data_IF_261905923140
#
_entry.id   IF_261905923140
#
_cell.length_a   1.000
_cell.length_b   1.000
_cell.length_c   1.000
_cell.angle_alpha   90.00
_cell.angle_beta   90.00
_cell.angle_gamma   90.00
#
_symmetry.space_group_name_H-M   'P 1'
#
loop_
_entity.id
_entity.type
_entity.pdbx_description
1 polymer ?
#
# COMPACT_ATOMS: atom_id res chain seq x y z
N UNK A 1 6.72 -11.25 -14.44
CA UNK A 1 7.52 -10.89 -13.50
C UNK A 1 8.46 -12.13 -13.19
N UNK A 2 9.16 -12.85 -14.18
CA UNK A 2 10.28 -13.43 -13.72
C UNK A 2 11.60 -13.76 -12.58
N UNK A 3 11.20 -13.44 -11.22
CA UNK A 3 11.91 -13.71 -10.21
C UNK A 3 12.97 -12.37 -10.05
N UNK A 4 13.68 -11.95 -11.51
CA UNK A 4 14.72 -11.13 -11.48
C UNK A 4 14.77 -10.16 -13.05
N UNK A 5 13.82 -10.40 -13.53
CA UNK A 5 13.70 -9.70 -14.60
C UNK A 5 11.79 -9.18 -14.84
N UNK A 6 11.89 -8.25 -15.38
CA UNK A 6 10.41 -7.82 -15.57
C UNK A 6 10.52 -7.82 -17.10
N UNK A 7 9.22 -8.24 -17.74
CA UNK A 7 9.59 -7.94 -19.41
C UNK A 7 7.91 -7.32 -19.76
N UNK A 8 8.03 -6.55 -20.62
CA UNK A 8 6.70 -5.98 -21.06
C UNK A 8 6.04 -7.22 -21.74
N UNK A 9 4.36 -7.14 -21.29
CA UNK A 9 3.35 -8.15 -22.05
C UNK A 9 2.68 -7.33 -22.63
N UNK A 10 2.29 -7.83 -23.72
CA UNK A 10 0.58 -7.13 -24.22
C UNK A 10 -0.79 -7.68 -23.33
N UNK A 11 -0.59 -8.90 -23.54
CA UNK A 11 -1.91 -9.75 -23.09
C UNK A 11 -1.30 -10.84 -22.19
N UNK A 12 -2.07 -11.00 -21.23
CA UNK A 12 -1.76 -12.52 -20.31
C UNK A 12 -3.35 -13.19 -19.57
N UNK A 13 -3.22 -14.46 -20.36
CA UNK A 13 -4.33 -15.70 -20.02
C UNK A 13 -4.72 -15.43 -18.59
N UNK A 14 -6.05 -15.80 -18.29
CA UNK A 14 -6.75 -15.70 -17.16
C UNK A 14 -5.81 -16.92 -16.27
N UNK A 15 -5.66 -16.57 -14.48
CA UNK A 15 -5.00 -17.67 -14.04
C UNK A 15 -3.43 -16.92 -13.87
N UNK A 16 -3.06 -16.50 -13.83
CA UNK A 16 -1.66 -15.71 -13.96
C UNK A 16 -1.54 -14.76 -12.98
N UNK A 17 -0.20 -14.15 -12.87
CA UNK A 17 0.45 -13.79 -11.61
C UNK A 17 0.91 -12.17 -12.40
N UNK A 18 0.53 -11.15 -12.32
CA UNK A 18 1.12 -9.84 -13.10
C UNK A 18 1.31 -8.81 -12.33
N UNK A 19 2.82 -8.02 -13.04
CA UNK A 19 3.06 -6.95 -12.35
C UNK A 19 2.22 -5.92 -13.06
N UNK A 20 1.37 -4.99 -12.49
CA UNK A 20 0.58 -4.01 -13.38
C UNK A 20 1.37 -2.80 -12.97
N UNK A 21 1.30 -1.62 -13.76
CA UNK A 21 2.42 -0.38 -14.01
C UNK A 21 0.74 0.93 -13.52
N UNK A 22 1.19 1.80 -13.18
CA UNK A 22 0.82 3.05 -13.36
C UNK A 22 -1.15 2.96 -12.94
N UNK A 23 -1.44 2.28 -12.05
CA UNK A 23 -2.53 2.06 -10.76
C UNK A 23 -2.30 2.46 -9.55
N UNK A 24 -0.97 2.91 -9.64
CA UNK A 24 -0.57 3.30 -7.83
C UNK A 24 -1.02 4.30 -7.49
N UNK A 25 -1.89 5.62 -8.02
CA UNK A 25 -2.42 6.69 -7.96
C UNK A 25 -4.18 6.41 -7.24
N UNK A 26 -4.03 5.15 -7.89
CA UNK A 26 -5.61 4.77 -7.68
C UNK A 26 -6.05 3.79 -6.50
N UNK A 27 -5.03 2.85 -6.45
CA UNK A 27 -5.12 2.38 -5.61
C UNK A 27 -4.17 2.15 -4.73
N UNK A 28 -4.60 2.36 -2.81
CA UNK A 28 -4.05 2.59 -1.69
C UNK A 28 -3.45 0.93 -1.60
N UNK A 29 -4.31 -0.19 -0.75
CA UNK A 29 -3.66 -0.80 -0.53
C UNK A 29 -4.02 -2.28 -1.17
N UNK A 30 -5.12 -2.20 -2.00
CA UNK A 30 -6.17 -3.08 -2.64
C UNK A 30 -6.92 -2.92 -2.99
N UNK A 31 -7.61 -3.57 -4.67
CA UNK A 31 -8.53 -3.50 -4.82
C UNK A 31 -8.55 -4.12 -6.27
N UNK A 32 -10.15 -4.10 -6.68
CA UNK A 32 -10.26 -4.83 -8.16
C UNK A 32 -10.28 -3.86 -9.20
N UNK A 33 -9.82 -4.40 -10.33
CA UNK A 33 -10.04 -3.28 -11.68
C UNK A 33 -10.91 -4.34 -12.54
N UNK A 34 -11.67 -3.92 -13.09
CA UNK A 34 -12.35 -4.12 -14.26
C UNK A 34 -12.94 -3.14 -14.98
N UNK A 35 -13.15 -3.98 -16.65
CA UNK A 35 -14.10 -2.87 -17.13
C UNK A 35 -15.39 -3.06 -17.39
N UNK A 36 -16.22 -3.92 -16.80
CA UNK A 36 -17.55 -3.78 -16.37
C UNK A 36 -17.94 -2.92 -15.35
N UNK A 37 -19.41 -1.88 -15.57
CA UNK A 37 -19.93 -1.31 -14.77
C UNK A 37 -20.73 -1.59 -14.21
N UNK A 38 -21.31 -3.00 -13.61
CA UNK A 38 -22.27 -4.03 -12.86
C UNK A 38 -20.72 -4.56 -12.14
N UNK A 39 -19.80 -4.62 -12.05
CA UNK A 39 -18.76 -5.51 -11.24
C UNK A 39 -18.82 -4.74 -9.69
N UNK A 40 -18.63 -6.33 -8.64
CA UNK A 40 -18.72 -5.73 -7.48
C UNK A 40 -17.22 -5.94 -7.39
N UNK A 41 -16.82 -4.68 -5.98
CA UNK A 41 -15.47 -5.52 -5.72
C UNK A 41 -15.47 -6.59 -4.53
N UNK A 42 -14.16 -7.40 -5.15
CA UNK A 42 -14.16 -8.27 -4.41
C UNK A 42 -13.28 -8.56 -3.08
N UNK A 43 -13.93 -8.98 -2.18
CA UNK A 43 -13.66 -8.97 -0.71
C UNK A 43 -12.58 -8.92 -0.02
N UNK A 44 -12.09 -7.56 0.77
CA UNK A 44 -11.04 -6.96 1.14
C UNK A 44 -10.72 -8.29 1.94
N UNK A 45 -9.44 -8.73 1.74
CA UNK A 45 -8.06 -9.35 2.36
C UNK A 45 -8.33 -9.24 4.00
N UNK A 46 -8.70 -10.16 5.24
CA UNK A 46 -8.75 -9.87 6.43
C UNK A 46 -7.49 -10.74 6.86
N UNK A 47 -6.42 -9.97 7.79
CA UNK A 47 -5.48 -10.15 8.43
C UNK A 47 -5.54 -10.55 9.70
N UNK A 48 -5.88 -12.19 10.35
CA UNK A 48 -5.96 -12.60 11.12
C UNK A 48 -4.68 -11.95 12.80
N UNK A 49 -4.16 -11.09 12.52
CA UNK A 49 -3.51 -10.01 13.12
C UNK A 49 -4.09 -8.42 13.20
N UNK A 50 -4.13 -7.94 14.20
CA UNK A 50 -4.05 -6.43 14.42
C UNK A 50 -2.95 -6.02 14.90
N UNK A 51 -2.43 -4.84 14.42
CA UNK A 51 -1.11 -4.26 14.23
C UNK A 51 -1.57 -3.74 15.74
N UNK A 52 -0.84 -4.11 16.72
CA UNK A 52 -1.24 -3.86 18.16
C UNK A 52 0.45 -2.95 18.88
N UNK A 53 1.51 -3.31 18.00
CA UNK A 53 2.78 -1.95 18.52
C UNK A 53 2.33 -1.08 17.61
N UNK A 54 2.99 0.45 18.53
CA UNK A 54 2.77 1.48 17.48
C UNK A 54 3.61 2.39 18.43
N UNK A 55 4.30 3.03 17.17
CA UNK A 55 5.60 4.07 17.21
C UNK A 55 5.45 5.12 16.77
N UNK A 56 5.13 6.40 17.74
CA UNK A 56 5.83 7.71 17.36
C UNK A 56 6.87 7.68 16.47
N UNK A 57 6.70 8.53 15.19
CA UNK A 57 7.78 8.93 14.29
C UNK A 57 8.11 10.38 14.29
N UNK A 58 9.46 10.39 14.15
CA UNK A 58 9.99 12.35 13.54
C UNK A 58 10.77 12.11 13.28
N UNK A 59 11.00 13.44 12.44
CA UNK A 59 12.07 13.62 11.75
C UNK A 59 13.44 14.27 12.42
N UNK A 60 14.24 13.85 12.36
CA UNK A 60 15.69 14.75 12.66
C UNK A 60 15.40 15.94 12.45
N UNK A 61 15.26 16.18 11.12
CA UNK A 61 15.22 18.01 10.70
C UNK A 61 14.04 17.71 10.48
N UNK A 62 13.93 19.02 10.97
CA UNK A 62 11.80 19.43 9.92
C UNK A 62 11.88 20.03 8.09
N UNK A 63 13.18 19.88 7.59
CA UNK A 63 12.98 19.95 6.56
C UNK A 63 13.05 18.76 5.53
N UNK A 64 13.50 17.29 6.51
CA UNK A 64 12.91 16.46 5.54
C UNK A 64 11.32 15.96 6.55
N UNK A 65 10.80 16.52 6.44
CA UNK A 65 9.17 16.44 7.13
C UNK A 65 8.39 15.59 6.07
N UNK A 66 8.41 16.65 4.50
CA UNK A 66 8.05 15.97 3.69
C UNK A 66 8.19 14.72 3.27
N UNK A 67 9.12 14.28 3.36
CA UNK A 67 9.84 12.90 3.26
C UNK A 67 9.65 12.12 3.76
N UNK A 68 9.12 12.12 5.08
CA UNK A 68 8.50 11.37 6.02
C UNK A 68 7.38 11.12 5.71
N UNK A 69 6.28 11.89 4.99
CA UNK A 69 5.11 11.86 5.26
C UNK A 69 4.77 11.02 3.80
N UNK A 70 5.83 11.51 2.39
CA UNK A 70 5.44 10.43 1.74
C UNK A 70 6.67 9.12 1.70
N UNK A 71 7.25 9.21 2.60
CA UNK A 71 7.73 7.55 2.65
C UNK A 71 6.35 6.63 3.85
N UNK A 72 5.78 7.15 4.17
CA UNK A 72 4.89 6.90 5.25
C UNK A 72 3.42 6.09 4.16
N UNK A 73 3.24 7.23 3.29
CA UNK A 73 2.37 6.85 2.38
C UNK A 73 2.70 5.52 1.90
N UNK A 74 4.29 5.62 1.27
CA UNK A 74 4.36 4.52 0.55
C UNK A 74 4.40 2.75 1.30
N UNK A 75 5.06 3.22 2.85
CA UNK A 75 5.29 2.72 3.87
C UNK A 75 3.18 1.13 3.56
N UNK A 76 2.08 2.03 3.82
CA UNK A 76 1.43 1.91 3.84
C UNK A 76 0.87 1.02 2.98
N UNK A 77 1.18 1.53 1.27
CA UNK A 77 0.67 1.07 0.35
C UNK A 77 1.55 -0.45 0.12
N UNK A 78 2.67 -0.77 0.48
CA UNK A 78 3.58 -1.62 0.48
C UNK A 78 3.44 -2.61 1.17
N UNK A 79 2.74 -2.69 2.37
CA UNK A 79 2.87 -3.68 3.27
C UNK A 79 1.42 -3.40 3.49
N UNK A 80 0.10 -4.88 3.92
CA UNK A 80 -0.69 -4.58 4.52
C UNK A 80 -1.31 -4.47 5.55
N UNK A 81 -0.15 -5.17 6.62
CA UNK A 81 -0.48 -5.04 8.10
C UNK A 81 0.76 -3.51 8.56
N UNK A 82 0.85 -2.69 8.18
CA UNK A 82 1.15 -1.60 8.55
C UNK A 82 -0.12 -0.85 8.82
N UNK A 83 -0.10 0.32 9.43
CA UNK A 83 -0.95 1.61 9.61
C UNK A 83 -0.51 2.68 9.84
N UNK A 84 -0.47 3.93 9.17
CA UNK A 84 -0.10 4.57 9.57
C UNK A 84 -0.98 6.47 9.62
N UNK A 85 -1.20 6.70 10.10
CA UNK A 85 -1.63 7.69 10.71
C UNK A 85 -1.21 9.23 11.74
N UNK A 86 -1.98 10.17 11.72
CA UNK A 86 -1.77 11.54 12.30
C UNK A 86 -2.62 11.32 13.53
N UNK A 87 -1.96 11.45 15.00
CA UNK A 87 -2.82 10.86 16.04
C UNK A 87 -3.51 12.81 16.06
N UNK A 88 -4.21 12.68 16.96
CA UNK A 88 -4.80 14.06 17.30
C UNK A 88 -3.99 15.01 18.08
N UNK A 89 -2.71 14.55 18.77
CA UNK A 89 -1.46 15.26 18.91
C UNK A 89 -0.73 15.88 17.89
N UNK A 90 -1.08 15.43 16.67
CA UNK A 90 -0.13 16.01 15.64
C UNK A 90 1.13 14.75 15.56
N UNK A 91 1.04 13.84 16.16
CA UNK A 91 2.37 13.04 16.13
C UNK A 91 2.12 11.88 15.06
N UNK A 92 3.43 11.34 14.23
CA UNK A 92 2.78 10.23 13.18
C UNK A 92 3.10 9.19 13.33
N UNK A 93 1.98 8.30 13.27
CA UNK A 93 2.18 6.95 14.07
C UNK A 93 2.03 5.86 12.95
N UNK A 94 3.27 4.97 13.04
CA UNK A 94 3.63 3.83 12.91
C UNK A 94 2.89 2.51 13.84
N UNK A 95 1.81 1.58 13.10
CA UNK A 95 1.83 0.68 13.55
C UNK A 95 1.84 -0.80 12.63
N UNK A 96 2.50 -1.86 13.48
CA UNK A 96 2.87 -2.85 13.16
C UNK A 96 2.19 -4.16 14.21
N UNK A 97 2.85 -5.23 13.21
CA UNK A 97 2.80 -6.60 14.51
C UNK A 97 4.17 -7.20 13.82
#
# INVERSE_FOLDING_TARGET
MMGGRVEAIEDCPAGNIIGLVGVDQFLLKSGTLTTSETAHNMKVMKFSVSPVVQVAVEVKNANDLPKLVEGLKRLSKSDPCVQTWIAETGEHIVAGA
#
